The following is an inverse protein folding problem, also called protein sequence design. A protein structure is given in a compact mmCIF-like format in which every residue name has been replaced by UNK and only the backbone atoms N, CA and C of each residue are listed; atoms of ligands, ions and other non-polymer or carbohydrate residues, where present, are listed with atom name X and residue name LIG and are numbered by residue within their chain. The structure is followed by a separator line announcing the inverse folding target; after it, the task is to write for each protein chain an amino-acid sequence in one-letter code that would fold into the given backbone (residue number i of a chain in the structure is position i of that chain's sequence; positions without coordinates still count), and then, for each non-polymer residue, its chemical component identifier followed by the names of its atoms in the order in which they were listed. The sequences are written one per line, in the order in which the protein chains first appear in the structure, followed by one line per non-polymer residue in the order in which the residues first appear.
data_IF_528969285484
#
_entry.id   IF_528969285484
#
_cell.length_a   1.000
_cell.length_b   1.000
_cell.length_c   1.000
_cell.angle_alpha   90.00
_cell.angle_beta   90.00
_cell.angle_gamma   90.00
#
_symmetry.space_group_name_H-M   'P 1'
#
loop_
_entity.id
_entity.type
_entity.pdbx_description
1 polymer ?
#
# COMPACT_ATOMS: atom_id res chain seq x y z
N UNK A 1 37.55 -20.96 -15.73
CA UNK A 1 36.44 -20.08 -14.54
C UNK A 1 35.37 -21.09 -14.42
N UNK A 2 35.21 -21.21 -13.04
CA UNK A 2 34.25 -22.34 -12.50
C UNK A 2 32.85 -22.41 -13.17
N UNK A 3 32.50 -21.21 -14.27
CA UNK A 3 31.27 -21.49 -14.33
C UNK A 3 31.43 -22.22 -15.78
N UNK A 4 32.21 -22.02 -16.77
CA UNK A 4 32.87 -22.79 -17.65
C UNK A 4 33.41 -23.74 -17.43
N UNK A 5 33.98 -24.70 -16.30
CA UNK A 5 33.78 -26.31 -15.57
C UNK A 5 32.33 -26.39 -15.40
N UNK A 6 31.11 -25.53 -14.83
CA UNK A 6 30.22 -25.96 -14.82
C UNK A 6 29.32 -25.98 -15.91
N UNK A 7 29.72 -25.42 -16.84
CA UNK A 7 28.75 -25.76 -18.06
C UNK A 7 29.22 -27.31 -18.69
N UNK A 8 30.38 -27.14 -19.06
CA UNK A 8 31.23 -27.96 -18.93
C UNK A 8 30.89 -29.89 -18.60
N UNK A 9 30.70 -29.61 -17.40
CA UNK A 9 30.28 -30.92 -16.46
C UNK A 9 28.35 -30.82 -16.02
N UNK A 10 28.01 -29.77 -16.05
CA UNK A 10 26.59 -29.56 -15.44
C UNK A 10 26.09 -30.55 -16.81
N UNK A 11 25.24 -31.51 -15.70
CA UNK A 11 24.12 -32.97 -16.95
C UNK A 11 23.19 -31.97 -17.60
N UNK A 12 22.63 -32.19 -18.23
CA UNK A 12 20.91 -31.78 -18.79
C UNK A 12 20.21 -31.91 -17.71
N UNK A 13 20.27 -32.94 -16.85
CA UNK A 13 19.79 -33.13 -15.84
C UNK A 13 19.29 -31.91 -14.83
N UNK A 14 20.69 -30.84 -14.75
CA UNK A 14 20.69 -29.83 -13.62
C UNK A 14 20.27 -28.76 -13.76
N UNK A 15 20.68 -28.25 -15.70
CA UNK A 15 19.86 -27.69 -16.27
C UNK A 15 18.13 -27.89 -15.91
N UNK A 16 17.81 -28.78 -16.41
CA UNK A 16 15.99 -29.37 -16.66
C UNK A 16 15.81 -29.03 -15.15
N UNK A 17 15.99 -29.87 -14.01
CA UNK A 17 15.58 -29.35 -12.74
C UNK A 17 16.01 -27.88 -12.15
N UNK A 18 16.82 -27.08 -12.34
CA UNK A 18 17.07 -25.41 -12.36
C UNK A 18 15.84 -24.88 -12.96
N UNK A 19 15.37 -25.17 -14.39
CA UNK A 19 14.30 -24.64 -15.15
C UNK A 19 12.88 -25.19 -14.37
N UNK A 20 12.90 -26.46 -13.66
CA UNK A 20 11.54 -27.21 -12.84
C UNK A 20 11.43 -26.35 -11.65
N UNK A 21 12.75 -26.17 -10.69
CA UNK A 21 11.92 -25.48 -9.74
C UNK A 21 12.00 -23.90 -10.18
N UNK A 22 12.72 -23.22 -11.21
CA UNK A 22 11.93 -21.87 -11.06
C UNK A 22 10.82 -21.77 -11.94
N UNK A 23 10.55 -22.67 -12.94
CA UNK A 23 8.93 -22.77 -13.10
C UNK A 23 7.87 -22.79 -11.99
N UNK A 24 8.28 -23.85 -11.14
CA UNK A 24 7.55 -24.27 -9.89
C UNK A 24 7.54 -23.30 -8.76
N UNK A 25 8.32 -22.40 -8.46
CA UNK A 25 8.64 -21.03 -7.54
C UNK A 25 7.69 -20.48 -8.17
N UNK A 26 8.08 -19.61 -9.79
CA UNK A 26 7.08 -19.18 -9.94
C UNK A 26 5.40 -19.39 -10.30
N UNK A 27 4.96 -20.37 -10.64
CA UNK A 27 3.72 -21.23 -10.45
C UNK A 27 3.28 -21.07 -8.70
N UNK A 28 4.05 -21.64 -8.03
CA UNK A 28 3.66 -21.38 -6.58
C UNK A 28 3.50 -20.08 -6.50
N UNK A 29 4.12 -18.75 -6.76
CA UNK A 29 3.91 -17.64 -6.57
C UNK A 29 2.56 -17.00 -7.37
N UNK A 30 2.39 -17.42 -8.53
CA UNK A 30 1.41 -16.87 -8.84
C UNK A 30 -0.27 -17.47 -8.45
N UNK A 31 0.00 -18.44 -7.92
CA UNK A 31 -1.02 -19.06 -7.30
C UNK A 31 -1.41 -18.88 -5.70
N UNK A 32 -0.27 -18.01 -5.28
CA UNK A 32 -0.66 -17.55 -4.01
C UNK A 32 -0.69 -15.77 -4.04
N UNK A 33 -0.29 -15.54 -5.01
CA UNK A 33 -0.49 -14.16 -5.32
C UNK A 33 -1.75 -13.77 -5.97
N UNK A 34 -2.09 -14.93 -6.91
CA UNK A 34 -3.46 -14.32 -7.04
C UNK A 34 -4.37 -13.85 -6.36
N UNK A 35 -4.61 -12.57 -6.31
CA UNK A 35 -5.90 -12.12 -4.95
C UNK A 35 -7.23 -13.07 -5.09
N UNK A 36 -8.02 -13.26 -4.20
CA UNK A 36 -9.55 -13.56 -3.91
C UNK A 36 -10.20 -12.46 -5.05
N UNK A 37 -11.16 -12.96 -5.44
CA UNK A 37 -11.91 -12.25 -6.92
C UNK A 37 -12.72 -11.57 -6.13
N UNK A 38 -12.91 -11.23 -4.88
CA UNK A 38 -13.47 -10.05 -3.82
C UNK A 38 -12.23 -9.09 -2.91
N UNK A 39 -10.97 -8.96 -3.73
CA UNK A 39 -10.07 -8.05 -3.37
C UNK A 39 -9.79 -7.04 -4.14
N UNK A 40 -9.49 -5.61 -3.59
CA UNK A 40 -9.95 -4.32 -4.77
C UNK A 40 -9.04 -4.76 -5.86
N UNK A 41 -7.56 -5.04 -5.79
CA UNK A 41 -6.71 -5.69 -6.93
C UNK A 41 -7.08 -6.87 -8.06
N UNK A 42 -7.87 -7.35 -7.55
CA UNK A 42 -8.70 -8.52 -8.16
C UNK A 42 -10.05 -7.99 -9.56
N UNK A 43 -10.27 -7.40 -9.21
CA UNK A 43 -11.71 -6.70 -9.93
C UNK A 43 -12.74 -5.62 -9.45
N UNK A 44 -12.80 -5.57 -8.11
CA UNK A 44 -13.45 -4.72 -7.20
C UNK A 44 -13.92 -3.58 -7.56
N UNK A 45 -12.50 -2.32 -8.01
CA UNK A 45 -12.67 -1.13 -7.48
C UNK A 45 -12.21 -0.53 -8.72
N UNK A 46 -11.55 -1.01 -9.60
CA UNK A 46 -10.81 -0.54 -10.69
C UNK A 46 -10.49 -1.29 -12.07
N UNK A 47 -10.87 -1.61 -13.13
CA UNK A 47 -10.34 -2.55 -14.22
C UNK A 47 -8.80 -2.25 -14.56
N UNK A 48 -8.47 -2.69 -15.92
CA UNK A 48 -6.85 -2.47 -16.18
C UNK A 48 -7.45 -1.04 -16.58
N UNK A 49 -6.73 0.07 -16.45
CA UNK A 49 -6.20 1.00 -17.76
C UNK A 49 -5.54 0.90 -18.54
N UNK A 50 -6.44 1.18 -19.60
CA UNK A 50 -5.48 0.79 -21.16
C UNK A 50 -5.63 2.18 -21.73
N UNK A 51 -6.01 3.53 -21.82
CA UNK A 51 -6.67 4.32 -22.40
C UNK A 51 -4.71 4.92 -22.24
N UNK A 52 -4.63 6.33 -22.85
CA UNK A 52 -3.11 6.76 -22.80
C UNK A 52 -3.68 8.00 -22.31
N UNK A 53 -3.37 8.21 -20.62
CA UNK A 53 -3.50 9.87 -20.12
C UNK A 53 -2.03 9.92 -19.96
N UNK A 54 -1.68 11.36 -20.32
CA UNK A 54 -0.15 12.06 -20.28
C UNK A 54 -0.33 12.32 -19.01
N UNK A 55 -1.03 12.91 -18.51
CA UNK A 55 -1.25 13.19 -16.69
C UNK A 55 -1.02 12.07 -15.84
N UNK A 56 -1.82 10.91 -16.17
CA UNK A 56 -1.33 9.52 -15.24
C UNK A 56 0.17 8.91 -15.51
N UNK A 57 0.48 9.41 -17.07
CA UNK A 57 1.93 9.13 -17.55
C UNK A 57 3.22 9.52 -16.60
N UNK A 58 2.74 11.15 -16.20
CA UNK A 58 3.46 12.06 -15.08
C UNK A 58 3.57 11.65 -13.85
N UNK A 59 2.20 11.61 -13.31
CA UNK A 59 2.17 10.93 -11.90
C UNK A 59 3.22 9.74 -11.80
N UNK A 60 3.25 8.42 -12.87
CA UNK A 60 3.35 7.43 -12.63
C UNK A 60 5.07 7.56 -12.89
N UNK A 61 5.61 8.94 -13.66
CA UNK A 61 7.33 8.90 -13.58
C UNK A 61 7.90 9.57 -12.82
N UNK A 62 6.77 10.49 -11.92
CA UNK A 62 6.86 11.53 -10.64
C UNK A 62 6.97 10.21 -9.36
N UNK A 63 7.12 9.17 -9.37
CA UNK A 63 7.61 8.15 -8.47
C UNK A 63 8.81 8.08 -8.33
N UNK A 64 9.28 8.08 -9.49
CA UNK A 64 11.14 8.16 -9.53
C UNK A 64 11.35 8.86 -8.17
N UNK A 65 11.25 9.97 -8.40
CA UNK A 65 11.36 11.35 -7.35
C UNK A 65 11.15 10.53 -5.80
N UNK A 66 9.96 10.52 -5.85
CA UNK A 66 9.35 9.59 -4.43
C UNK A 66 9.97 8.80 -4.27
N UNK A 67 10.18 7.87 -5.04
CA UNK A 67 11.06 7.11 -4.20
C UNK A 67 12.43 7.07 -3.93
N UNK A 68 13.42 7.99 -4.58
CA UNK A 68 14.83 8.21 -4.00
C UNK A 68 15.13 9.06 -3.59
N UNK A 69 13.96 9.98 -3.78
CA UNK A 69 14.87 11.57 -2.31
C UNK A 69 13.19 11.99 -1.19
N UNK A 70 12.06 10.35 -1.23
CA UNK A 70 10.85 10.44 -0.48
C UNK A 70 9.89 12.18 -0.60
N UNK A 71 10.54 12.46 -1.80
CA UNK A 71 9.31 13.46 -2.27
C UNK A 71 8.82 13.48 -3.70
N UNK A 72 7.28 13.41 -3.13
CA UNK A 72 6.09 13.26 -4.13
C UNK A 72 5.67 14.27 -5.02
N UNK A 73 5.72 14.20 -5.88
CA UNK A 73 5.23 15.99 -6.91
C UNK A 73 3.78 15.92 -6.66
N UNK A 74 3.06 16.87 -6.49
CA UNK A 74 1.78 17.35 -6.44
C UNK A 74 1.10 17.02 -7.93
N UNK A 75 0.19 15.50 -7.81
CA UNK A 75 -0.21 15.26 -8.69
C UNK A 75 -1.50 16.53 -9.27
N UNK A 76 -2.00 17.89 -8.28
CA UNK A 76 -2.77 18.76 -8.94
C UNK A 76 -2.02 19.43 -9.79
N UNK A 77 -0.65 19.91 -9.67
CA UNK A 77 0.15 20.55 -10.38
C UNK A 77 0.89 20.19 -11.44
N UNK A 78 0.75 20.25 -12.91
CA UNK A 78 1.32 20.03 -13.98
C UNK A 78 2.89 20.69 -14.04
N UNK A 79 3.28 21.74 -12.88
CA UNK A 79 4.80 22.21 -13.18
C UNK A 79 5.45 21.13 -12.18
N UNK A 80 4.56 20.65 -10.86
CA UNK A 80 5.33 19.89 -10.08
C UNK A 80 5.94 18.51 -10.78
N UNK A 81 4.81 18.44 -11.85
CA UNK A 81 5.01 16.95 -12.61
C UNK A 81 6.19 16.91 -13.41
N UNK A 82 6.30 17.71 -14.21
CA UNK A 82 7.02 18.11 -14.94
C UNK A 82 8.65 18.19 -14.68
N UNK A 83 8.65 19.09 -13.59
CA UNK A 83 10.02 18.97 -12.53
C UNK A 83 10.86 18.65 -12.33
N UNK A 84 9.85 17.74 -11.23
CA UNK A 84 9.95 15.93 -10.70
C UNK A 84 10.30 15.22 -11.42
N UNK A 85 9.34 15.30 -12.47
CA UNK A 85 9.56 14.03 -13.30
C UNK A 85 10.95 13.93 -14.42
N UNK A 86 11.61 15.14 -14.39
CA UNK A 86 12.51 15.78 -15.85
C UNK A 86 13.90 14.65 -14.22
N UNK A 87 13.58 15.40 -13.36
CA UNK A 87 14.64 15.14 -12.17
C UNK A 87 14.77 13.76 -12.08
N UNK A 88 13.34 12.88 -11.42
CA UNK A 88 13.48 11.55 -11.66
C UNK A 88 13.72 10.68 -12.63
N UNK A 89 13.58 10.93 -13.92
CA UNK A 89 13.99 10.34 -15.14
C UNK A 89 15.81 10.40 -15.37
N UNK A 90 15.76 12.00 -14.96
CA UNK A 90 17.52 12.33 -14.96
C UNK A 90 18.37 11.24 -13.84
N UNK A 91 17.67 10.70 -12.93
CA UNK A 91 18.45 9.87 -11.61
C UNK A 91 18.27 8.55 -12.40
N UNK A 92 17.27 8.31 -12.69
CA UNK A 92 17.31 7.09 -13.73
C UNK A 92 18.14 6.86 -14.48
N UNK A 93 18.22 7.81 -15.46
CA UNK A 93 19.11 7.40 -16.68
C UNK A 93 20.74 7.52 -15.89
N UNK A 94 21.22 8.34 -15.41
CA UNK A 94 22.22 8.49 -14.47
C UNK A 94 22.65 7.04 -13.80
N UNK A 95 21.82 6.71 -13.34
CA UNK A 95 21.67 5.11 -12.88
C UNK A 95 21.84 4.08 -14.07
N UNK A 96 21.02 3.95 -15.03
CA UNK A 96 21.14 2.89 -15.79
C UNK A 96 22.38 3.45 -16.81
N UNK A 97 23.36 4.42 -16.68
CA UNK A 97 23.89 4.94 -17.42
C UNK A 97 25.68 4.07 -17.04
N UNK A 98 25.67 4.78 -15.45
CA UNK A 98 26.58 3.49 -14.45
C UNK A 98 26.14 2.15 -14.78
N UNK A 99 24.92 1.62 -15.23
CA UNK A 99 25.14 -0.40 -15.25
C UNK A 99 25.30 -0.38 -16.56
N UNK A 100 25.63 0.52 -17.68
CA UNK A 100 25.61 0.04 -19.16
C UNK A 100 27.00 -0.95 -18.96
N UNK A 101 28.00 -0.81 -18.60
CA UNK A 101 29.35 -1.71 -18.05
C UNK A 101 28.53 -3.29 -18.38
N UNK A 102 28.01 -3.55 -17.71
CA UNK A 102 27.18 -4.62 -16.85
C UNK A 102 25.97 -5.28 -17.53
N UNK A 103 25.48 -6.62 -18.73
CA UNK A 103 24.50 -6.07 -19.24
C UNK A 103 23.68 -6.74 -18.06
N UNK A 104 23.46 -7.75 -17.18
CA UNK A 104 23.30 -8.47 -16.26
C UNK A 104 22.07 -7.55 -15.47
N UNK A 105 22.79 -6.58 -14.71
CA UNK A 105 22.29 -5.66 -13.41
C UNK A 105 21.15 -4.39 -14.51
N UNK A 106 22.02 -4.30 -15.68
CA UNK A 106 20.86 -3.32 -16.68
C UNK A 106 20.06 -3.74 -16.70
N UNK A 107 19.93 -4.93 -17.43
CA UNK A 107 18.58 -5.98 -17.91
C UNK A 107 18.05 -5.72 -16.44
N UNK A 108 18.74 -6.36 -15.61
CA UNK A 108 17.31 -5.88 -14.49
C UNK A 108 17.12 -5.04 -13.72
N UNK A 109 17.78 -3.94 -13.95
CA UNK A 109 17.07 -2.74 -13.55
C UNK A 109 15.65 -2.15 -14.50
N UNK A 110 15.94 -2.28 -15.40
CA UNK A 110 14.86 -1.57 -17.09
C UNK A 110 13.82 -2.61 -16.60
N UNK A 111 13.76 -3.98 -16.85
CA UNK A 111 13.01 -4.55 -16.64
C UNK A 111 12.29 -4.50 -15.34
N UNK A 112 12.66 -4.86 -13.84
CA UNK A 112 12.65 -4.46 -13.11
C UNK A 112 11.46 -2.93 -12.71
N UNK A 113 12.49 -2.00 -12.91
CA UNK A 113 11.86 -0.75 -13.06
C UNK A 113 10.07 -0.57 -13.79
N UNK A 114 10.50 -0.74 -15.29
CA UNK A 114 9.88 -0.83 -16.28
C UNK A 114 8.43 -1.70 -15.91
N UNK A 115 8.49 -3.09 -15.47
CA UNK A 115 7.71 -3.46 -14.65
C UNK A 115 6.74 -3.01 -13.90
N UNK A 116 7.21 -2.45 -12.62
CA UNK A 116 6.68 -1.46 -11.13
C UNK A 116 5.79 -0.68 -12.46
N UNK A 117 6.91 0.42 -13.40
CA UNK A 117 6.06 1.35 -13.89
C UNK A 117 5.15 1.03 -14.68
N UNK A 118 5.24 -0.18 -15.22
CA UNK A 118 3.46 -0.53 -16.18
C UNK A 118 2.94 -1.09 -15.38
N UNK A 119 2.90 -1.86 -14.17
CA UNK A 119 1.92 -2.00 -12.93
C UNK A 119 1.21 -1.11 -12.17
N UNK A 120 2.02 0.43 -12.38
CA UNK A 120 1.65 2.01 -11.60
C UNK A 120 0.59 2.70 -12.31
N UNK A 121 1.29 2.39 -13.81
CA UNK A 121 0.74 2.87 -15.14
C UNK A 121 -0.83 1.70 -15.38
N UNK A 122 -0.63 1.00 -15.41
CA UNK A 122 -2.17 -0.09 -15.86
C UNK A 122 -3.05 -0.85 -14.62
N UNK A 123 -2.22 -0.54 -13.52
CA UNK A 123 -3.74 -1.14 -12.56
C UNK A 123 -3.23 -0.66 -11.23
N UNK A 124 -2.40 0.13 -10.80
CA UNK A 124 -2.14 0.91 -9.61
C UNK A 124 -1.57 1.70 -8.93
N UNK A 125 -2.26 3.08 -9.37
CA UNK A 125 -1.53 4.17 -9.11
C UNK A 125 -0.24 4.54 -8.09
N UNK A 126 -1.32 3.73 -6.60
CA UNK A 126 -0.48 3.69 -5.85
C UNK A 126 -0.81 5.07 -4.51
N UNK A 127 -0.97 5.25 -3.31
CA UNK A 127 -1.45 6.25 -2.55
C UNK A 127 0.17 6.13 -1.36
N UNK A 128 0.57 7.41 -1.47
CA UNK A 128 1.80 7.53 -0.29
C UNK A 128 3.24 6.79 -0.72
N UNK A 129 4.06 6.56 -0.33
CA UNK A 129 5.94 7.30 -0.53
C UNK A 129 6.06 5.05 -0.25
N UNK A 130 5.01 4.35 0.28
CA UNK A 130 5.66 3.22 0.92
C UNK A 130 5.32 2.31 -0.58
N UNK A 131 4.60 2.56 -1.64
CA UNK A 131 4.06 2.03 -2.56
C UNK A 131 5.26 1.81 -3.88
N UNK A 132 5.98 3.17 -3.55
CA UNK A 132 7.16 3.21 -4.91
C UNK A 132 8.51 2.86 -4.18
N UNK A 133 8.88 2.80 -3.06
CA UNK A 133 9.70 2.18 -2.90
C UNK A 133 10.50 0.83 -3.18
N UNK A 134 9.79 -0.25 -3.94
CA UNK A 134 10.76 -0.66 -4.60
C UNK A 134 11.05 -0.18 -5.70
N UNK A 135 11.12 1.08 -6.64
CA UNK A 135 11.99 1.18 -7.27
C UNK A 135 13.27 1.79 -6.61
N UNK A 136 13.19 2.48 -5.41
CA UNK A 136 14.15 2.28 -4.94
C UNK A 136 15.22 1.24 -4.83
N UNK A 137 14.53 0.16 -4.21
CA UNK A 137 15.39 -1.33 -4.47
C UNK A 137 16.06 -1.69 -5.30
N UNK A 138 14.84 -1.71 -6.09
CA UNK A 138 14.94 -1.62 -7.28
C UNK A 138 16.70 -1.26 -8.40
N UNK A 139 17.10 -0.15 -8.04
CA UNK A 139 18.16 0.44 -8.28
C UNK A 139 19.13 0.08 -7.23
N UNK A 140 18.88 -0.14 -5.64
CA UNK A 140 20.04 -0.74 -4.41
C UNK A 140 20.25 -2.04 -5.34
N UNK A 141 19.65 -2.75 -5.60
CA UNK A 141 19.44 -4.31 -6.00
C UNK A 141 20.56 -4.45 -7.39
N UNK A 142 20.43 -3.01 -8.21
CA UNK A 142 20.86 -3.50 -9.85
C UNK A 142 22.49 -2.60 -9.62
N UNK A 143 22.71 -1.75 -8.41
CA UNK A 143 23.59 -1.11 -7.93
C UNK A 143 24.92 -2.52 -7.19
N UNK A 144 23.92 -3.05 -6.30
CA UNK A 144 25.20 -4.50 -5.82
C UNK A 144 25.24 -5.62 -6.74
N UNK A 145 24.50 -5.71 -7.84
CA UNK A 145 24.56 -6.92 -8.96
C UNK A 145 25.97 -6.41 -9.45
N UNK A 146 25.72 -5.09 -9.94
CA UNK A 146 26.68 -4.25 -10.67
C UNK A 146 28.40 -4.41 -10.04
N UNK A 147 28.37 -4.58 -8.63
CA UNK A 147 29.65 -4.81 -7.59
C UNK A 147 30.09 -6.06 -8.02
N UNK A 148 29.35 -6.87 -7.99
CA UNK A 148 29.89 -8.52 -7.52
C UNK A 148 29.72 -8.51 -9.11
N UNK A 149 29.66 -8.32 -10.46
CA UNK A 149 30.10 -8.18 -11.84
C UNK A 149 31.28 -7.34 -11.94
N UNK A 150 31.90 -6.85 -11.11
CA UNK A 150 33.08 -5.97 -11.36
C UNK A 150 34.08 -7.12 -10.74
N UNK A 151 33.97 -7.66 -9.27
CA UNK A 151 34.72 -8.43 -8.85
C UNK A 151 35.30 -9.91 -8.90
N UNK A 152 34.07 -10.58 -9.98
CA UNK A 152 34.28 -11.57 -10.20
C UNK A 152 34.96 -12.34 -11.38
N UNK A 153 35.91 -13.34 -11.76
CA UNK A 153 36.73 -13.79 -13.25
C UNK A 153 35.66 -13.81 -14.11
N UNK A 154 34.80 -13.19 -14.41
CA UNK A 154 34.29 -12.73 -15.73
C UNK A 154 34.99 -11.98 -16.55
N UNK A 155 35.13 -12.34 -17.86
CA UNK A 155 35.70 -11.57 -18.83
C UNK A 155 34.45 -10.91 -19.52
N UNK A 156 35.14 -9.31 -18.98
CA UNK A 156 33.96 -8.47 -18.98
C UNK A 156 33.50 -9.11 -20.93
N UNK A 157 31.68 -8.86 -20.94
CA UNK A 157 31.29 -8.92 -21.87
C UNK A 157 31.94 -7.53 -22.72
N UNK A 158 32.69 -7.58 -24.00
CA UNK A 158 33.01 -6.28 -24.36
C UNK A 158 32.16 -5.10 -24.16
N UNK A 159 32.92 -4.19 -23.68
CA UNK A 159 31.78 -2.73 -22.80
C UNK A 159 31.82 -2.47 -24.19
N UNK A 160 30.37 -2.03 -24.49
CA UNK A 160 29.89 -0.51 -25.34
C UNK A 160 31.06 0.08 -25.30
N UNK A 161 31.50 0.45 -26.54
CA UNK A 161 32.78 1.32 -26.74
C UNK A 161 32.52 2.84 -26.51
N UNK A 162 32.17 3.20 -25.25
CA UNK A 162 31.96 4.38 -24.91
C UNK A 162 32.81 4.98 -24.71
N UNK A 163 33.77 5.91 -25.65
CA UNK A 163 35.01 5.98 -25.33
C UNK A 163 34.85 8.11 -24.84
N UNK A 164 35.53 8.48 -23.70
CA UNK A 164 35.61 9.46 -23.05
C UNK A 164 34.34 9.95 -22.43
N UNK A 165 34.20 10.04 -20.91
CA UNK A 165 32.83 10.30 -20.15
C UNK A 165 32.23 9.94 -19.13
N UNK A 166 33.15 8.41 -19.27
CA UNK A 166 32.38 7.42 -17.98
C UNK A 166 33.05 7.90 -17.00
N UNK A 167 34.29 7.91 -16.53
CA UNK A 167 34.72 8.12 -15.24
C UNK A 167 34.00 9.26 -14.76
N UNK A 168 33.70 10.50 -15.33
CA UNK A 168 32.51 11.53 -14.88
C UNK A 168 31.14 10.99 -14.15
N UNK A 169 30.38 10.14 -14.83
CA UNK A 169 29.63 9.74 -14.64
C UNK A 169 29.49 8.72 -13.45
N UNK A 170 30.72 8.11 -13.34
CA UNK A 170 30.73 7.49 -11.68
C UNK A 170 30.94 8.03 -10.42
N UNK A 171 31.74 9.45 -11.13
CA UNK A 171 31.57 10.60 -9.59
C UNK A 171 30.67 11.21 -9.62
N UNK A 172 29.80 11.40 -10.47
CA UNK A 172 28.31 11.97 -10.54
C UNK A 172 27.12 11.18 -9.62
N UNK A 173 27.36 9.92 -10.71
CA UNK A 173 26.33 8.84 -9.54
C UNK A 173 26.78 8.70 -8.42
N UNK A 174 27.92 9.16 -7.76
CA UNK A 174 27.98 8.26 -6.29
C UNK A 174 27.91 9.65 -5.50
N UNK A 175 28.43 10.93 -6.05
CA UNK A 175 27.51 12.13 -5.47
C UNK A 175 26.06 12.21 -5.16
N UNK A 176 25.53 11.72 -6.47
CA UNK A 176 24.09 11.57 -5.98
C UNK A 176 23.37 11.22 -5.44
N UNK A 177 24.34 9.48 -5.64
CA UNK A 177 23.93 8.14 -4.73
C UNK A 177 24.03 8.28 -2.87
N UNK A 178 25.00 8.92 -2.47
CA UNK A 178 25.04 9.43 -1.07
C UNK A 178 24.11 10.43 -0.78
N UNK A 179 23.44 11.24 -1.59
CA UNK A 179 22.76 12.25 -1.17
C UNK A 179 21.44 11.70 -1.14
N UNK A 180 21.17 10.60 -1.79
CA UNK A 180 20.24 9.81 -1.65
C UNK A 180 19.96 9.20 -0.68
N UNK A 181 20.86 8.31 -0.78
CA UNK A 181 20.78 7.57 1.14
C UNK A 181 20.98 8.64 2.24
N UNK A 182 21.39 10.18 2.19
CA UNK A 182 21.28 10.93 3.42
C UNK A 182 20.06 11.33 3.47
N UNK A 183 19.10 11.28 2.32
CA UNK A 183 17.77 11.98 2.30
C UNK A 183 17.55 10.67 3.17
N UNK A 184 17.11 9.45 2.89
CA UNK A 184 16.52 8.13 3.38
C UNK A 184 17.13 8.26 5.01
N UNK A 185 18.15 8.33 5.50
CA UNK A 185 18.65 8.29 6.32
C UNK A 185 18.05 9.45 7.45
N UNK A 186 17.85 10.66 6.90
CA UNK A 186 17.22 11.87 7.57
C UNK A 186 15.59 11.91 7.48
N UNK A 187 15.05 10.71 6.54
CA UNK A 187 14.17 10.78 6.71
C UNK A 187 13.54 9.65 7.44
N UNK A 188 14.31 8.75 7.69
CA UNK A 188 14.09 7.04 8.68
C UNK A 188 14.25 7.61 10.40
N UNK A 189 15.45 8.80 10.44
CA UNK A 189 15.47 9.39 11.63
C UNK A 189 14.13 10.38 12.07
N UNK A 190 13.80 10.72 11.59
CA UNK A 190 12.59 11.89 11.83
C UNK A 190 11.42 10.72 12.13
N UNK A 191 11.08 9.70 10.89
CA UNK A 191 9.50 9.18 11.01
C UNK A 191 9.96 8.03 12.24
N UNK A 192 11.03 6.94 12.53
CA UNK A 192 11.41 6.24 13.31
C UNK A 192 10.88 6.77 14.62
N UNK A 193 11.12 7.66 15.07
CA UNK A 193 10.19 7.86 16.65
C UNK A 193 9.01 7.97 16.56
N UNK A 194 8.57 8.96 15.51
CA UNK A 194 6.82 9.10 15.44
C UNK A 194 6.42 7.51 15.17
N UNK A 195 6.91 6.63 14.37
CA UNK A 195 6.30 5.29 14.28
C UNK A 195 6.05 4.24 15.40
N UNK A 196 7.20 4.79 16.43
CA UNK A 196 7.40 4.02 18.10
C UNK A 196 6.05 5.10 18.90
N UNK A 197 5.51 5.65 19.02
CA UNK A 197 4.89 6.76 19.77
C UNK A 197 4.23 6.90 18.89
N UNK A 198 3.19 6.81 17.74
CA UNK A 198 1.67 7.51 17.57
C UNK A 198 1.98 5.86 16.81
N UNK A 199 0.29 5.08 17.28
CA UNK A 199 -0.11 4.02 16.95
C UNK A 199 -0.66 3.89 15.38
N UNK A 200 -0.39 2.97 14.33
CA UNK A 200 -1.21 3.37 13.20
C UNK A 200 -2.53 3.77 13.10
N UNK A 201 -3.35 2.99 14.02
CA UNK A 201 -4.78 3.02 14.24
C UNK A 201 -4.97 2.82 15.64
N UNK A 202 -5.83 4.24 15.85
CA UNK A 202 -6.71 3.61 17.20
C UNK A 202 -7.71 2.80 17.53
N UNK A 203 -7.67 0.90 16.46
CA UNK A 203 -8.50 0.27 16.81
C UNK A 203 -8.41 -0.81 18.06
N UNK A 204 -7.27 -0.56 18.51
CA UNK A 204 -6.55 -1.35 19.85
C UNK A 204 -7.29 -0.65 20.89
N UNK A 205 -6.64 0.55 20.83
CA UNK A 205 -7.42 1.29 22.19
C UNK A 205 -9.07 1.28 22.57
N UNK A 206 -9.66 1.55 20.95
CA UNK A 206 -10.79 1.31 21.23
C UNK A 206 -11.78 0.06 21.34
N UNK A 207 -10.74 -1.09 20.69
CA UNK A 207 -11.49 -2.42 21.42
C UNK A 207 -10.83 -2.55 22.94
N UNK A 208 -9.93 -1.89 23.12
CA UNK A 208 -10.05 -1.94 25.04
C UNK A 208 -10.97 -1.34 25.70
N UNK A 209 -11.37 -0.58 25.60
CA UNK A 209 -12.27 0.64 25.75
C UNK A 209 -13.82 0.01 25.62
N UNK A 210 -13.95 -0.84 24.88
CA UNK A 210 -15.84 -1.36 24.28
C UNK A 210 -15.44 -2.22 25.32
N UNK A 211 -14.70 -3.40 25.50
CA UNK A 211 -14.84 -4.44 26.73
C UNK A 211 -14.55 -3.85 28.66
N UNK A 212 -14.19 -2.72 28.44
CA UNK A 212 -13.85 -2.13 29.83
C UNK A 212 -15.24 -1.97 30.20
N UNK A 213 -15.88 -0.91 28.96
CA UNK A 213 -17.34 -0.64 29.56
C UNK A 213 -18.47 -1.83 29.29
N UNK A 214 -17.75 -3.30 28.66
CA UNK A 214 -19.03 -4.47 28.87
C UNK A 214 -19.93 -4.56 27.25
N UNK A 215 -19.59 -3.75 26.22
CA UNK A 215 -20.25 -3.08 25.19
C UNK A 215 -19.87 -4.41 24.48
N UNK A 216 -18.57 -5.23 24.08
CA UNK A 216 -18.31 -5.98 23.16
C UNK A 216 -19.29 -7.26 22.77
N UNK A 217 -20.33 -7.79 23.35
CA UNK A 217 -21.19 -8.49 23.35
C UNK A 217 -22.47 -7.99 22.41
N UNK A 218 -22.76 -6.72 22.02
CA UNK A 218 -23.85 -5.89 21.48
C UNK A 218 -23.91 -5.37 20.38
N UNK A 219 -24.69 -5.06 19.60
CA UNK A 219 -24.71 -4.77 18.49
C UNK A 219 -23.12 -3.60 18.22
N UNK A 220 -22.25 -3.95 17.27
CA UNK A 220 -21.67 -3.01 16.74
C UNK A 220 -21.33 -2.38 15.30
N UNK A 221 -22.30 -1.42 15.25
CA UNK A 221 -22.27 -0.95 13.68
C UNK A 221 -21.03 0.28 13.51
N UNK A 222 -20.27 -0.23 12.50
CA UNK A 222 -18.76 0.07 12.10
C UNK A 222 -18.37 0.57 10.74
N UNK A 223 -18.23 1.95 10.52
CA UNK A 223 -18.72 2.38 9.43
C UNK A 223 -17.06 3.55 8.99
N UNK A 224 -16.23 3.71 8.00
CA UNK A 224 -15.98 2.52 6.85
C UNK A 224 -15.45 1.25 7.04
N UNK A 225 -16.32 0.26 6.51
CA UNK A 225 -15.51 -1.31 6.32
C UNK A 225 -14.16 -1.23 6.46
N UNK A 226 -13.67 -0.18 5.52
CA UNK A 226 -11.31 -0.14 5.07
C UNK A 226 -10.85 0.12 6.43
N UNK A 227 -11.36 0.85 7.86
CA UNK A 227 -10.78 1.43 8.81
C UNK A 227 -11.36 0.06 9.85
N UNK A 228 -12.38 -0.37 9.83
CA UNK A 228 -13.14 -1.29 10.68
C UNK A 228 -12.37 -2.50 10.59
N UNK A 229 -11.85 -3.35 9.84
CA UNK A 229 -10.88 -5.02 10.06
C UNK A 229 -10.24 -4.70 11.42
N UNK A 230 -9.41 -3.62 11.27
CA UNK A 230 -8.64 -3.88 12.74
C UNK A 230 -9.44 -4.26 14.32
N UNK A 231 -10.49 -3.57 14.29
CA UNK A 231 -11.15 -3.07 15.32
C UNK A 231 -11.96 -4.38 15.28
N UNK A 232 -12.40 -5.13 14.47
CA UNK A 232 -12.94 -6.15 14.28
C UNK A 232 -11.86 -7.59 14.65
N UNK A 233 -10.97 -7.62 14.12
CA UNK A 233 -9.56 -8.22 14.87
C UNK A 233 -9.42 -7.99 15.93
N UNK A 234 -9.77 -7.00 16.63
CA UNK A 234 -8.96 -6.48 18.11
C UNK A 234 -10.23 -7.39 19.16
N UNK A 235 -11.50 -7.16 18.50
CA UNK A 235 -13.12 -7.82 19.07
C UNK A 235 -13.06 -9.86 18.94
N UNK A 236 -12.20 -9.58 18.13
CA UNK A 236 -11.89 -11.44 17.52
C UNK A 236 -13.92 -11.43 16.77
N UNK A 237 -14.39 -10.80 16.66
CA UNK A 237 -16.00 -10.82 16.00
C UNK A 237 -15.79 -10.39 14.93
N UNK A 238 -17.13 -10.82 14.39
CA UNK A 238 -17.57 -9.77 12.91
C UNK A 238 -18.28 -8.68 13.51
N UNK A 239 -18.73 -7.14 12.87
CA UNK A 239 -19.28 -5.88 12.75
C UNK A 239 -20.39 -5.88 11.85
N UNK A 240 -20.77 -5.38 12.39
CA UNK A 240 -21.88 -4.93 11.11
C UNK A 240 -21.36 -3.72 10.06
N UNK A 241 -21.51 -3.96 9.12
CA UNK A 241 -20.95 -2.82 8.23
C UNK A 241 -22.25 -2.52 6.93
N UNK A 242 -22.21 -1.45 7.35
CA UNK A 242 -22.94 -0.59 6.69
C UNK A 242 -22.74 -0.65 4.54
N UNK A 243 -21.39 -1.10 3.85
CA UNK A 243 -21.15 -0.68 2.83
C UNK A 243 -21.19 -2.56 2.36
N UNK A 244 -21.76 -2.99 3.50
CA UNK A 244 -21.94 -4.55 3.03
C UNK A 244 -23.04 -5.16 3.21
N UNK A 245 -23.96 -4.29 4.07
CA UNK A 245 -25.53 -4.44 4.90
C UNK A 245 -25.15 -5.40 5.00
N UNK A 246 -24.98 -5.91 6.11
CA UNK A 246 -24.26 -6.98 6.71
C UNK A 246 -23.19 -7.50 7.65
N UNK A 247 -23.00 -8.53 8.41
CA UNK A 247 -21.54 -8.67 9.32
C UNK A 247 -20.47 -8.84 8.28
N UNK A 248 -19.47 -8.92 9.13
CA UNK A 248 -18.18 -8.75 8.16
C UNK A 248 -16.74 -8.61 9.47
N UNK A 249 -15.99 -9.35 8.86
CA UNK A 249 -14.40 -9.03 9.89
C UNK A 249 -13.20 -8.61 9.20
N UNK A 250 -13.97 -8.09 7.57
CA UNK A 250 -12.75 -7.85 6.80
C UNK A 250 -13.31 -7.13 5.63
N UNK A 251 -13.14 -6.04 4.40
CA UNK A 251 -13.22 -5.39 3.84
C UNK A 251 -13.38 -6.51 2.25
N UNK A 252 -14.43 -6.47 1.95
CA UNK A 252 -15.18 -6.89 0.72
C UNK A 252 -14.81 -6.21 -0.17
N UNK A 253 -14.51 -6.12 -1.37
CA UNK A 253 -14.39 -5.33 -2.63
C UNK A 253 -15.15 -6.25 -3.89
N UNK A 254 -16.37 -6.44 -3.78
CA UNK A 254 -17.19 -7.07 -4.88
C UNK A 254 -17.68 -6.07 -5.28
N UNK A 255 -18.47 -6.61 -6.85
CA UNK A 255 -19.24 -5.63 -7.56
C UNK A 255 -20.72 -5.29 -6.63
N UNK A 256 -21.10 -3.91 -6.80
CA UNK A 256 -22.39 -4.07 -6.04
C UNK A 256 -22.21 -3.60 -4.40
N UNK A 257 -21.03 -3.14 -4.00
CA UNK A 257 -20.69 -2.81 -2.93
C UNK A 257 -20.34 -1.52 -3.04
N UNK A 258 -21.67 -0.45 -2.15
CA UNK A 258 -21.43 0.92 -1.57
C UNK A 258 -20.55 1.67 -1.48
N UNK A 259 -19.72 2.13 -2.45
CA UNK A 259 -18.45 3.25 -2.27
C UNK A 259 -18.38 3.65 -1.33
N UNK A 260 -19.81 4.60 -1.39
CA UNK A 260 -19.68 5.67 -0.69
C UNK A 260 -21.58 5.87 0.21
N UNK A 261 -21.27 5.65 1.32
CA UNK A 261 -22.28 5.30 2.24
C UNK A 261 -22.80 6.45 3.16
N UNK A 262 -23.86 7.48 3.24
CA UNK A 262 -23.19 8.56 3.60
C UNK A 262 -23.94 8.61 5.47
N UNK A 263 -23.81 9.08 6.39
CA UNK A 263 -24.30 9.02 7.77
C UNK A 263 -25.68 8.92 7.95
N UNK A 264 -26.47 9.29 6.99
CA UNK A 264 -28.21 9.05 7.11
C UNK A 264 -28.30 7.66 6.83
N UNK A 265 -27.30 6.91 5.29
CA UNK A 265 -28.00 5.48 5.19
C UNK A 265 -26.99 4.93 6.47
N UNK A 266 -26.08 5.50 7.48
CA UNK A 266 -25.43 4.29 7.92
C UNK A 266 -26.31 4.35 9.39
N UNK A 267 -27.29 5.74 9.84
CA UNK A 267 -28.30 5.40 10.94
C UNK A 267 -29.27 4.87 10.91
N UNK A 268 -29.97 4.76 9.53
CA UNK A 268 -31.10 4.45 8.91
C UNK A 268 -30.94 2.87 8.94
N UNK A 269 -29.55 2.21 8.53
CA UNK A 269 -29.45 0.52 8.87
C UNK A 269 -29.45 0.51 9.93
N UNK A 270 -28.35 1.49 10.73
CA UNK A 270 -28.51 1.18 12.71
C UNK A 270 -29.58 0.90 12.91
N UNK A 271 -30.76 1.63 12.71
CA UNK A 271 -31.99 1.82 13.09
C UNK A 271 -32.85 0.31 12.46
N UNK A 272 -32.45 -0.28 11.26
CA UNK A 272 -32.98 -1.48 10.81
C UNK A 272 -32.58 -2.81 11.51
N UNK A 273 -31.14 -3.01 11.72
CA UNK A 273 -30.35 -3.52 12.80
C UNK A 273 -31.24 -3.86 14.01
N UNK A 274 -31.51 -2.72 15.00
CA UNK A 274 -32.15 -2.68 16.33
C UNK A 274 -33.28 -3.23 15.75
N UNK A 275 -34.10 -2.90 14.66
CA UNK A 275 -35.09 -3.61 15.00
C UNK A 275 -35.67 -4.87 14.40
N UNK A 276 -34.28 -5.35 13.82
CA UNK A 276 -34.40 -6.93 13.40
C UNK A 276 -33.63 -7.67 14.83
N UNK A 277 -32.97 -7.44 15.41
CA UNK A 277 -31.94 -7.95 16.58
C UNK A 277 -33.17 -7.69 17.78
N UNK A 278 -34.12 -6.74 17.38
CA UNK A 278 -34.95 -6.56 18.86
C UNK A 278 -34.27 -5.77 19.97
N UNK A 279 -32.63 -5.52 19.81
CA UNK A 279 -32.07 -4.89 20.59
C UNK A 279 -32.18 -3.83 21.64
N UNK A 280 -31.94 -3.22 22.09
CA UNK A 280 -32.17 -2.01 22.76
C UNK A 280 -31.18 -1.19 22.60
N UNK A 281 -30.05 -1.20 21.75
CA UNK A 281 -28.89 -0.36 21.85
C UNK A 281 -27.97 -1.03 20.78
N UNK A 282 -27.45 -0.10 19.88
CA UNK A 282 -26.32 -0.48 18.98
C UNK A 282 -25.08 0.70 19.40
N UNK A 283 -23.95 -0.09 19.59
CA UNK A 283 -22.24 0.90 19.12
C UNK A 283 -22.45 1.33 17.89
N UNK A 284 -22.17 2.85 17.87
CA UNK A 284 -22.23 3.05 16.42
C UNK A 284 -20.38 3.83 16.47
N UNK A 285 -19.48 3.03 15.43
CA UNK A 285 -18.02 3.61 15.61
C UNK A 285 -18.06 3.96 13.97
N UNK A 286 -17.50 5.00 14.17
CA UNK A 286 -16.88 6.20 12.72
C UNK A 286 -15.53 6.32 12.91
N UNK A 287 -15.59 6.84 11.45
CA UNK A 287 -14.14 7.36 11.28
C UNK A 287 -14.05 8.92 11.29
N UNK A 288 -15.15 9.48 11.02
CA UNK A 288 -15.39 11.11 11.12
C UNK A 288 -16.44 10.90 12.08
N UNK A 289 -16.25 12.07 13.22
CA UNK A 289 -17.35 12.74 13.82
C UNK A 289 -18.85 13.11 12.97
N UNK A 290 -19.87 12.44 14.12
CA UNK A 290 -21.02 12.71 13.64
C UNK A 290 -21.79 13.73 13.58
N UNK A 291 -22.33 14.35 12.37
CA UNK A 291 -22.71 15.31 11.84
C UNK A 291 -24.45 15.87 11.48
N UNK A 292 -24.69 14.67 10.97
CA UNK A 292 -26.12 14.58 11.02
C UNK A 292 -27.07 14.20 12.16
N UNK A 293 -28.11 14.55 12.66
CA UNK A 293 -29.21 13.59 13.83
C UNK A 293 -29.98 12.95 13.02
N UNK A 294 -30.67 12.23 13.85
CA UNK A 294 -31.45 11.32 12.91
C UNK A 294 -32.73 11.03 13.62
N UNK A 295 -34.68 11.37 13.29
CA UNK A 295 -35.43 11.51 13.80
C UNK A 295 -36.25 10.51 14.43
N UNK A 296 -35.85 9.53 14.96
CA UNK A 296 -36.03 8.22 15.74
C UNK A 296 -34.85 7.41 16.58
N UNK A 297 -33.76 8.27 16.47
CA UNK A 297 -32.75 7.63 17.45
C UNK A 297 -32.55 8.86 18.07
N UNK A 298 -31.93 8.29 19.70
CA UNK A 298 -31.53 9.18 20.42
C UNK A 298 -29.94 8.55 20.26
N UNK A 299 -28.63 9.33 20.02
CA UNK A 299 -27.95 9.27 19.50
C UNK A 299 -26.59 9.88 20.68
N UNK A 300 -26.18 9.21 21.72
CA UNK A 300 -25.39 10.10 22.40
C UNK A 300 -24.08 9.71 22.28
N UNK A 301 -22.82 10.88 22.48
CA UNK A 301 -21.27 10.41 22.56
C UNK A 301 -20.83 9.71 23.64
N UNK A 302 -20.04 8.84 23.40
CA UNK A 302 -19.42 7.91 24.62
C UNK A 302 -18.16 8.65 25.00
N UNK A 303 -17.17 8.12 23.44
CA UNK A 303 -15.98 8.72 23.87
C UNK A 303 -15.29 8.26 22.24
N UNK A 304 -14.05 9.27 22.45
CA UNK A 304 -12.87 9.56 20.45
C UNK A 304 -11.54 9.18 20.97
N UNK A 305 -11.19 8.50 20.20
CA UNK A 305 -9.56 7.80 19.99
C UNK A 305 -9.38 8.38 18.91
N UNK A 306 -8.13 10.00 19.22
CA UNK A 306 -7.81 10.76 17.78
C UNK A 306 -6.12 10.29 18.11
N UNK A 307 -5.32 9.62 18.52
CA UNK A 307 -3.81 9.13 18.46
C UNK A 307 -4.20 8.18 17.46
N UNK A 308 -3.33 8.52 16.36
CA UNK A 308 -3.53 7.25 14.93
C UNK A 308 -2.74 8.20 14.08
N UNK A 309 -1.93 7.39 12.85
CA UNK A 309 -1.40 7.95 12.09
C UNK A 309 -1.85 8.86 11.10
N UNK A 310 -2.67 8.31 10.92
CA UNK A 310 -4.48 9.10 9.76
C UNK A 310 -5.04 9.19 10.52
N UNK A 311 -5.43 10.21 9.94
CA UNK A 311 -7.00 10.78 10.15
C UNK A 311 -8.13 9.64 10.14
N UNK A 312 -8.12 9.15 9.11
CA UNK A 312 -9.14 8.00 8.60
C UNK A 312 -8.88 6.65 9.80
N UNK A 313 -8.04 6.92 10.20
CA UNK A 313 -8.13 6.09 11.69
C UNK A 313 -8.22 6.46 12.67
N UNK A 314 -9.03 7.34 13.31
CA UNK A 314 -9.62 7.43 14.33
C UNK A 314 -10.76 6.72 14.79
N UNK A 315 -10.88 6.94 15.24
CA UNK A 315 -12.32 5.91 16.17
C UNK A 315 -13.23 7.33 16.84
N UNK A 316 -14.95 7.26 16.40
CA UNK A 316 -15.55 8.07 17.30
C UNK A 316 -16.68 7.07 17.75
N UNK A 317 -16.93 6.76 18.78
CA UNK A 317 -18.03 6.52 19.28
C UNK A 317 -19.14 6.93 20.17
N UNK A 318 -20.22 6.36 19.43
CA UNK A 318 -21.92 6.76 19.86
C UNK A 318 -22.51 5.63 20.30
N UNK A 319 -23.21 6.04 21.38
CA UNK A 319 -24.49 4.85 21.98
C UNK A 319 -25.51 5.41 20.51
N UNK A 320 -26.28 4.79 20.38
CA UNK A 320 -27.53 4.43 19.58
C UNK A 320 -29.02 3.70 20.07
N UNK A 321 -29.76 4.29 20.60
CA UNK A 321 -30.72 3.74 21.24
C UNK A 321 -32.03 4.49 20.37
N UNK A 322 -32.93 3.17 20.08
CA UNK A 322 -34.32 3.80 19.42
C UNK A 322 -35.81 4.88 20.19
N UNK A 323 -35.80 5.95 20.02
CA UNK A 323 -36.31 7.09 20.94
C UNK A 323 -37.41 6.28 21.64
N UNK A 324 -38.21 5.53 20.77
CA UNK A 324 -39.54 4.81 21.47
C UNK A 324 -39.13 3.96 22.63
N UNK A 325 -38.28 3.34 22.63
CA UNK A 325 -37.55 2.14 23.93
C UNK A 325 -36.94 2.92 24.91
N UNK A 326 -36.43 4.17 24.67
CA UNK A 326 -35.40 4.78 25.61
C UNK A 326 -35.75 4.33 26.97
N UNK A 327 -37.09 4.09 27.60
CA UNK A 327 -37.71 3.84 28.78
C UNK A 327 -37.48 2.65 29.01
N UNK A 328 -37.24 1.51 27.96
CA UNK A 328 -37.75 0.11 28.14
C UNK A 328 -36.40 -0.74 28.56
N UNK A 329 -35.07 0.21 27.86
CA UNK A 329 -33.47 0.15 27.29
C UNK A 329 -32.93 0.58 28.51
N UNK A 330 -33.54 1.04 30.11
CA UNK A 330 -32.79 1.62 31.04
C UNK A 330 -33.45 0.44 32.03
N UNK A 331 -32.31 -0.48 32.54
CA UNK A 331 -32.66 -1.56 33.55
C UNK A 331 -30.79 -1.56 33.79
#
# INVERSE_FOLDING_TARGET
THRLSYWAHAKKYDLILSLVILFSLYLFAFLILNPPPDSANSGGQSGWFLEFDLRRLLEVLGRFLGAYTLIVPNSRRWLDLIICDGIGIGLFLITAAKLIRTRTPLLFYLFGTGGLLSFFYLRFMGHGTRHYGFLYLAMIAGLWLAQHHISGDRPPLKPLHIKGKVFQIESIHNIIFTLILLFHLIGGLYRFPLDLSIPFSAAKDTAQYIREVEMEDGIIVASPDTYMAALAGYLNRQLYYPELEGLGSFTIFQEGRRQAVTQEDILNQTRKVLRQTEECQALLVLTDPLEVQHPTLTITPLTQFEQAWHRSEHMFLYEVIPTKQRGKCRL
#
